data_IF_054323044850
#
_entry.id   IF_054323044850
#
_cell.length_a   1.000
_cell.length_b   1.000
_cell.length_c   1.000
_cell.angle_alpha   90.00
_cell.angle_beta   90.00
_cell.angle_gamma   90.00
#
_symmetry.space_group_name_H-M   'P 1'
#
loop_
_entity.id
_entity.type
_entity.pdbx_description
1 polymer ?
#
# COMPACT_ATOMS: atom_id res chain seq x y z
N UNK A 1 -2.21 13.99 -18.78
CA UNK A 1 -1.43 14.31 -17.96
C UNK A 1 -1.26 13.77 -16.66
N UNK A 2 0.11 14.26 -16.05
CA UNK A 2 0.44 12.48 -14.71
C UNK A 2 0.75 13.74 -13.59
N UNK A 3 0.59 13.38 -12.28
CA UNK A 3 0.86 13.49 -11.08
C UNK A 3 2.21 13.23 -11.26
N UNK A 4 2.91 13.19 -10.46
CA UNK A 4 4.08 12.84 -9.48
C UNK A 4 3.58 12.58 -8.10
N UNK A 5 2.81 11.64 -7.79
CA UNK A 5 2.21 11.22 -7.07
C UNK A 5 3.00 11.59 -5.52
N UNK A 6 4.16 10.23 -5.75
CA UNK A 6 5.19 10.30 -4.23
C UNK A 6 5.86 11.74 -3.90
N UNK A 7 6.07 12.24 -5.11
CA UNK A 7 6.84 14.11 -3.99
C UNK A 7 5.38 14.73 -4.07
N UNK A 8 4.59 15.17 -4.67
CA UNK A 8 3.14 15.67 -4.22
C UNK A 8 2.47 15.15 -3.06
N UNK A 9 2.72 14.58 -3.04
CA UNK A 9 2.46 13.93 -1.59
C UNK A 9 2.99 14.20 -0.09
N UNK A 10 4.36 14.09 -0.54
CA UNK A 10 5.14 14.37 0.62
C UNK A 10 5.19 16.05 0.85
N UNK A 11 5.32 17.37 -0.53
CA UNK A 11 4.79 18.65 -0.49
C UNK A 11 3.64 19.26 -0.11
N UNK A 12 2.38 17.93 -0.39
CA UNK A 12 1.22 18.84 0.54
C UNK A 12 0.77 18.39 2.14
N UNK A 13 1.82 17.28 2.69
CA UNK A 13 1.47 17.28 3.97
C UNK A 13 2.79 17.98 4.61
N UNK A 14 3.50 18.97 4.14
CA UNK A 14 4.89 19.49 4.30
C UNK A 14 5.53 18.55 5.09
N UNK A 15 5.36 17.34 4.64
CA UNK A 15 6.31 16.35 5.08
C UNK A 15 6.08 16.03 6.87
N UNK A 16 5.23 15.89 7.03
CA UNK A 16 4.47 15.66 8.72
C UNK A 16 3.25 14.36 8.12
N UNK A 17 2.85 13.81 9.69
CA UNK A 17 2.08 12.94 9.38
C UNK A 17 0.36 13.77 9.49
N UNK A 18 -0.39 13.51 8.90
CA UNK A 18 -1.70 14.57 9.22
C UNK A 18 -2.26 13.92 10.60
N UNK A 19 -2.36 14.68 11.03
CA UNK A 19 -3.65 15.28 12.69
C UNK A 19 -4.49 13.72 12.63
N UNK A 20 -4.40 12.77 13.95
CA UNK A 20 -5.29 11.75 14.13
C UNK A 20 -6.12 12.11 13.67
N UNK A 21 -7.43 13.05 14.15
CA UNK A 21 -8.58 13.21 14.05
C UNK A 21 -9.09 14.02 12.42
N UNK A 22 -8.28 13.96 11.89
CA UNK A 22 -8.31 14.68 10.33
C UNK A 22 -9.12 13.71 9.50
N UNK A 23 -10.17 14.43 9.14
CA UNK A 23 -10.85 13.11 8.04
C UNK A 23 -10.45 13.51 6.84
N UNK A 24 -9.66 12.03 6.27
CA UNK A 24 -9.44 12.01 5.00
C UNK A 24 -10.44 12.79 3.71
N UNK A 25 -11.20 12.99 3.96
CA UNK A 25 -12.42 13.56 2.70
C UNK A 25 -11.81 15.02 2.54
N UNK A 26 -11.36 15.91 3.99
CA UNK A 26 -11.05 16.97 4.41
C UNK A 26 -9.58 16.95 3.74
N UNK A 27 -9.11 16.12 3.95
CA UNK A 27 -7.64 16.42 3.57
C UNK A 27 -7.17 15.83 2.34
N UNK A 28 -8.18 15.28 1.70
CA UNK A 28 -7.97 15.04 0.15
C UNK A 28 -8.20 16.56 -0.56
N UNK A 29 -9.90 16.46 0.06
CA UNK A 29 -10.29 18.41 -0.41
C UNK A 29 -9.27 19.21 -0.75
N UNK A 30 -8.41 19.22 0.49
CA UNK A 30 -7.35 20.33 0.72
C UNK A 30 -6.78 20.09 0.06
N UNK A 31 -6.15 19.06 -0.94
CA UNK A 31 -4.92 18.59 -1.65
C UNK A 31 -5.65 18.51 -3.24
N UNK A 32 -6.87 18.87 -3.96
CA UNK A 32 -7.23 18.78 -4.62
C UNK A 32 -7.09 20.72 -5.23
N UNK A 33 -7.31 20.96 -3.87
CA UNK A 33 -7.49 22.93 -4.06
C UNK A 33 -5.90 23.27 -4.55
N UNK A 34 -5.23 22.59 -3.93
CA UNK A 34 -3.65 23.04 -3.96
C UNK A 34 -2.99 22.73 -5.27
N UNK A 35 -3.38 21.52 -5.41
CA UNK A 35 -2.82 20.76 -6.74
C UNK A 35 -2.92 21.61 -7.93
N UNK A 36 -4.71 22.17 -7.74
CA UNK A 36 -5.15 22.98 -9.02
C UNK A 36 -4.74 24.30 -9.13
N UNK A 37 -3.95 24.68 -8.29
CA UNK A 37 -3.75 26.08 -7.72
C UNK A 37 -2.29 26.01 -8.69
N UNK A 38 -1.46 25.11 -8.64
CA UNK A 38 -0.14 24.95 -9.47
C UNK A 38 -0.65 24.36 -11.02
N UNK A 39 -1.57 23.52 -10.96
CA UNK A 39 -1.87 23.06 -12.60
C UNK A 39 -3.64 23.02 -12.57
N UNK A 40 -4.14 24.60 -13.03
CA UNK A 40 -5.56 24.00 -13.51
C UNK A 40 -6.48 23.13 -14.41
N UNK A 41 -5.11 22.56 -15.04
CA UNK A 41 -5.48 21.50 -15.94
C UNK A 41 -5.47 20.10 -15.81
N UNK A 42 -5.64 19.73 -14.51
CA UNK A 42 -5.78 18.53 -13.77
C UNK A 42 -7.23 17.87 -13.84
N UNK A 43 -7.07 17.07 -14.45
CA UNK A 43 -8.58 16.33 -14.49
C UNK A 43 -8.97 15.49 -12.91
N UNK A 44 -10.02 15.87 -12.85
CA UNK A 44 -10.88 14.61 -11.49
C UNK A 44 -10.49 13.19 -11.40
N UNK A 45 -10.28 12.75 -12.77
CA UNK A 45 -9.35 11.18 -13.04
C UNK A 45 -8.20 11.08 -12.64
N UNK A 46 -7.33 12.12 -12.57
CA UNK A 46 -6.48 12.03 -12.03
C UNK A 46 -5.93 12.29 -10.70
N UNK A 47 -6.76 12.98 -10.30
CA UNK A 47 -6.80 13.06 -8.65
C UNK A 47 -7.25 11.75 -8.42
N UNK A 48 -8.40 11.50 -8.84
CA UNK A 48 -9.11 10.16 -7.56
C UNK A 48 -7.81 9.10 -7.83
N UNK A 49 -7.37 8.52 -9.04
CA UNK A 49 -6.16 7.64 -9.31
C UNK A 49 -5.08 8.25 -8.52
N UNK A 50 -4.98 9.67 -8.07
CA UNK A 50 -3.60 10.04 -6.84
C UNK A 50 -4.20 9.73 -5.58
N UNK A 51 -5.41 9.69 -4.87
CA UNK A 51 -5.96 9.49 -3.77
C UNK A 51 -6.25 8.04 -3.46
N UNK A 52 -6.07 7.01 -4.30
CA UNK A 52 -5.85 5.58 -4.06
C UNK A 52 -4.64 5.37 -3.66
N UNK A 53 -3.30 5.99 -4.27
CA UNK A 53 -2.12 5.48 -3.51
C UNK A 53 -1.90 7.00 -2.26
N UNK A 54 -2.37 7.84 -2.05
CA UNK A 54 -2.29 8.48 -0.89
C UNK A 54 -3.23 7.82 0.25
N UNK A 55 -4.25 6.90 0.04
CA UNK A 55 -4.76 7.02 1.27
C UNK A 55 -3.98 5.25 1.59
N UNK A 56 -3.61 4.34 0.77
CA UNK A 56 -2.78 3.72 0.89
C UNK A 56 -1.57 3.64 1.51
N UNK A 57 -0.93 4.77 1.28
CA UNK A 57 0.10 4.86 1.69
C UNK A 57 -0.12 5.42 3.78
N UNK A 58 -1.26 6.39 3.60
CA UNK A 58 -1.53 6.63 4.99
C UNK A 58 -2.01 5.56 6.02
N UNK A 59 -2.48 4.48 5.06
CA UNK A 59 -3.10 3.63 6.03
C UNK A 59 -1.67 2.82 6.48
N UNK A 60 -0.38 2.54 5.49
CA UNK A 60 0.67 1.72 5.30
C UNK A 60 1.48 2.05 6.43
N UNK A 61 1.56 3.65 6.66
CA UNK A 61 2.46 4.74 7.99
C UNK A 61 1.74 4.46 9.03
N UNK A 62 0.25 4.16 9.23
CA UNK A 62 -0.46 4.09 10.75
C UNK A 62 -0.43 2.66 11.44
N UNK A 63 -0.63 1.89 10.23
CA UNK A 63 -0.39 0.48 10.63
C UNK A 63 1.14 -0.10 11.24
N UNK A 64 2.03 0.44 10.32
CA UNK A 64 3.46 0.38 10.71
C UNK A 64 3.90 1.09 12.06
N UNK A 65 3.83 2.51 12.23
CA UNK A 65 3.45 3.19 13.26
C UNK A 65 2.64 2.12 14.60
N UNK A 66 1.67 1.70 14.00
CA UNK A 66 0.98 0.85 14.98
C UNK A 66 1.63 -0.07 15.62
N UNK A 67 2.16 -0.95 14.69
CA UNK A 67 2.75 -2.57 15.16
C UNK A 67 4.39 -1.85 15.89
N UNK A 68 5.07 -0.46 15.74
CA UNK A 68 5.52 -0.61 16.79
C UNK A 68 5.59 -0.10 18.03
N UNK A 69 4.57 1.02 17.99
CA UNK A 69 3.89 1.02 19.31
C UNK A 69 3.44 -0.14 20.11
N UNK A 70 2.66 -1.40 19.04
CA UNK A 70 2.20 -2.40 20.26
C UNK A 70 3.13 -3.99 20.04
N UNK A 71 3.94 -4.01 20.55
CA UNK A 71 4.87 -5.51 20.27
C UNK A 71 3.70 -6.68 20.60
N UNK A 72 3.86 -7.32 19.46
CA UNK A 72 3.20 -8.49 19.44
C UNK A 72 1.54 -8.18 18.48
N UNK A 73 1.55 -7.09 18.30
CA UNK A 73 0.49 -7.16 16.93
C UNK A 73 0.49 -7.74 15.68
N UNK A 74 -0.10 -7.77 14.99
CA UNK A 74 -0.24 -8.46 13.90
C UNK A 74 0.33 -7.33 12.69
N UNK A 75 1.47 -7.77 12.04
CA UNK A 75 1.95 -6.87 10.79
C UNK A 75 1.28 -6.58 9.77
N UNK A 76 1.00 -5.62 9.25
CA UNK A 76 0.06 -4.88 8.02
C UNK A 76 1.12 -4.56 7.13
N UNK A 77 1.09 -5.45 5.93
CA UNK A 77 2.12 -5.26 4.74
C UNK A 77 1.33 -5.06 3.45
N UNK A 78 1.64 -3.71 2.48
CA UNK A 78 0.98 -3.62 1.62
C UNK A 78 2.11 -4.34 0.62
N UNK A 79 1.00 -4.95 -0.70
CA UNK A 79 1.13 -5.26 -1.59
C UNK A 79 1.55 -4.73 -2.64
N UNK A 80 2.49 -5.34 -3.79
CA UNK A 80 2.33 -4.87 -5.24
C UNK A 80 1.50 -5.31 -6.02
N UNK A 81 0.94 -4.90 -6.93
CA UNK A 81 -0.11 -5.08 -8.22
C UNK A 81 0.43 -6.86 -8.25
N UNK A 82 -0.53 -7.60 -8.65
CA UNK A 82 0.01 -9.06 -9.24
C UNK A 82 0.76 -9.54 -10.37
N UNK A 83 0.83 -8.23 -11.31
CA UNK A 83 2.10 -8.55 -12.33
C UNK A 83 3.16 -8.09 -12.07
N UNK A 84 3.33 -7.81 -10.78
CA UNK A 84 5.03 -8.19 -9.67
C UNK A 84 5.34 -8.75 -9.01
N UNK A 85 4.11 -9.22 -8.22
CA UNK A 85 4.32 -10.42 -7.11
C UNK A 85 2.94 -11.40 -6.70
N UNK A 86 2.70 -12.15 -6.99
CA UNK A 86 2.02 -13.00 -6.90
C UNK A 86 1.68 -13.72 -5.14
N UNK A 87 1.07 -13.19 -4.44
CA UNK A 87 0.56 -13.54 -3.30
C UNK A 87 0.40 -15.03 -2.95
N UNK A 88 0.45 -15.48 -3.83
CA UNK A 88 0.48 -16.90 -3.29
C UNK A 88 1.94 -17.52 -2.85
N UNK A 89 2.95 -16.71 -3.52
CA UNK A 89 4.10 -16.87 -2.52
C UNK A 89 4.46 -16.59 -1.20
N UNK A 90 3.21 -15.59 -0.38
CA UNK A 90 3.46 -15.19 0.65
C UNK A 90 3.37 -16.93 1.55
N UNK A 91 2.69 -17.73 1.02
CA UNK A 91 2.20 -19.30 1.44
C UNK A 91 3.45 -20.00 1.69
N UNK A 92 3.52 -21.07 2.61
CA UNK A 92 4.24 -22.37 2.25
C UNK A 92 4.38 -22.38 1.02
N UNK A 93 5.64 -23.61 0.71
CA UNK A 93 5.61 -23.78 -0.70
C UNK A 93 4.54 -25.43 -0.75
N UNK A 94 4.30 -25.95 0.09
CA UNK A 94 2.85 -26.98 -0.37
C UNK A 94 1.86 -26.44 -0.63
N UNK A 95 1.11 -25.27 0.02
CA UNK A 95 0.44 -24.61 -0.22
C UNK A 95 0.58 -23.99 -1.71
N UNK A 96 1.37 -23.21 -2.20
CA UNK A 96 1.64 -22.66 -3.12
C UNK A 96 1.71 -23.52 -4.01
N UNK A 97 1.99 -25.13 -4.02
CA UNK A 97 2.44 -26.07 -4.84
C UNK A 97 0.43 -26.32 -5.26
N UNK A 98 -0.34 -26.48 -4.13
CA UNK A 98 -1.45 -26.78 -4.22
C UNK A 98 -2.45 -25.56 -5.06
N UNK A 99 -1.93 -24.02 -4.98
CA UNK A 99 -2.92 -23.60 -6.01
C UNK A 99 -2.23 -23.46 -7.43
N UNK A 100 -0.99 -23.28 -7.81
CA UNK A 100 -0.30 -23.17 -8.69
C UNK A 100 -0.97 -25.12 -9.64
N UNK A 101 -1.06 -25.93 -8.75
CA UNK A 101 -1.94 -27.38 -9.60
C UNK A 101 -3.03 -27.20 -9.34
N UNK A 102 -3.91 -26.26 -8.99
CA UNK A 102 -5.22 -25.80 -9.19
C UNK A 102 -5.46 -24.67 -10.23
N UNK A 103 -4.37 -23.82 -10.73
CA UNK A 103 -4.57 -23.16 -11.72
C UNK A 103 -4.13 -23.89 -13.07
N UNK A 104 -3.10 -24.64 -13.08
CA UNK A 104 -2.86 -25.84 -14.08
C UNK A 104 -3.47 -26.76 -14.66
N UNK A 105 -4.45 -27.23 -13.99
CA UNK A 105 -5.47 -28.04 -13.92
C UNK A 105 -6.82 -27.66 -14.47
N UNK A 106 -7.18 -25.93 -13.94
CA UNK A 106 -8.53 -25.67 -14.50
C UNK A 106 -8.13 -24.88 -15.70
N UNK A 107 -7.10 -25.02 -15.90
CA UNK A 107 -6.42 -24.05 -17.46
C UNK A 107 -6.76 -25.53 -18.53
N UNK A 108 -5.72 -26.46 -18.14
CA UNK A 108 -5.56 -27.67 -18.85
C UNK A 108 -6.89 -28.48 -19.35
N UNK A 109 -7.93 -28.38 -18.22
CA UNK A 109 -9.03 -29.77 -17.98
C UNK A 109 -10.47 -29.10 -18.99
N UNK A 110 -10.27 -27.80 -18.23
CA UNK A 110 -11.72 -26.99 -18.19
C UNK A 110 -11.42 -26.06 -19.64
N UNK A 111 -10.32 -25.48 -19.82
CA UNK A 111 -10.65 -24.69 -20.60
C UNK A 111 -11.01 -23.05 -20.53
N UNK A 112 -10.58 -23.21 -18.78
CA UNK A 112 -11.19 -22.17 -17.95
C UNK A 112 -9.65 -21.23 -16.98
N UNK A 113 -9.39 -20.21 -17.14
CA UNK A 113 -8.20 -19.35 -16.65
C UNK A 113 -8.93 -19.45 -14.91
N UNK A 114 -8.10 -19.59 -13.87
CA UNK A 114 -8.24 -18.90 -12.40
C UNK A 114 -7.19 -17.88 -12.25
N UNK A 115 -8.14 -16.10 -12.86
CA UNK A 115 -7.25 -15.09 -12.59
C UNK A 115 -7.53 -14.58 -11.09
N UNK A 116 -6.22 -14.03 -10.80
CA UNK A 116 -6.74 -13.63 -9.13
C UNK A 116 -6.11 -12.46 -9.14
N UNK A 117 -6.26 -11.80 -8.44
CA UNK A 117 -5.30 -10.49 -8.11
C UNK A 117 -4.97 -10.40 -6.55
N UNK A 118 -3.99 -9.47 -6.46
CA UNK A 118 -3.45 -9.59 -4.89
C UNK A 118 -4.50 -8.24 -4.00
N UNK A 119 -5.09 -8.53 -3.21
CA UNK A 119 -5.11 -7.68 -2.50
C UNK A 119 -4.46 -6.12 -1.90
N UNK A 120 -4.78 -4.96 -1.71
CA UNK A 120 -4.19 -3.83 -1.22
C UNK A 120 -2.88 -4.30 -0.37
N UNK A 121 -3.70 -4.85 0.64
CA UNK A 121 -2.74 -5.42 2.21
C UNK A 121 -3.21 -6.67 2.62
N UNK A 122 -2.01 -7.11 3.26
CA UNK A 122 -2.17 -8.60 4.21
C UNK A 122 -1.71 -8.28 5.75
N UNK A 123 -2.38 -8.55 6.55
CA UNK A 123 -2.20 -9.01 8.14
C UNK A 123 -1.48 -10.31 8.06
N UNK A 124 -0.63 -10.28 8.63
CA UNK A 124 0.36 -11.24 9.17
C UNK A 124 0.84 -11.46 10.46
N UNK A 125 1.03 -12.54 11.18
CA UNK A 125 1.74 -13.06 12.46
C UNK A 125 2.74 -12.78 12.59
N UNK A 126 3.28 -11.75 13.22
CA UNK A 126 4.78 -11.55 13.27
C UNK A 126 5.80 -12.41 14.19
N UNK A 127 5.32 -13.50 14.58
CA UNK A 127 5.68 -14.23 15.76
C UNK A 127 6.37 -15.25 15.03
N UNK A 128 6.27 -15.33 13.66
CA UNK A 128 7.41 -16.21 12.92
C UNK A 128 7.75 -15.98 12.21
N UNK A 129 8.36 -14.91 11.76
CA UNK A 129 8.81 -14.01 11.18
C UNK A 129 10.11 -13.41 11.87
N UNK A 130 11.41 -13.42 11.64
CA UNK A 130 12.61 -13.05 12.32
C UNK A 130 12.54 -10.95 12.12
N UNK A 131 11.73 -10.68 12.47
CA UNK A 131 11.74 -9.03 12.27
C UNK A 131 13.05 -8.20 13.78
N UNK A 132 14.07 -9.00 13.86
CA UNK A 132 14.90 -8.43 15.28
C UNK A 132 15.92 -7.61 14.51
N UNK A 133 16.02 -7.44 13.32
CA UNK A 133 17.07 -6.39 12.59
C UNK A 133 16.27 -5.16 11.93
N UNK A 134 14.68 -5.34 12.10
CA UNK A 134 14.39 -4.07 11.04
C UNK A 134 13.27 -3.29 12.47
N UNK A 135 13.63 -2.75 13.23
CA UNK A 135 12.62 -2.52 14.29
C UNK A 135 13.70 -1.13 14.26
N UNK A 136 12.66 -0.65 12.96
CA UNK A 136 12.82 0.60 12.12
C UNK A 136 12.18 1.74 13.40
N UNK A 137 12.49 2.81 13.36
CA UNK A 137 11.85 3.82 14.31
C UNK A 137 10.44 4.02 13.45
N UNK A 138 9.46 4.72 14.59
CA UNK A 138 7.80 5.19 14.02
C UNK A 138 7.99 6.26 12.67
N UNK A 139 7.74 6.20 11.92
CA UNK A 139 7.52 7.24 10.91
C UNK A 139 6.73 8.58 11.80
N UNK A 140 7.65 9.70 11.66
CA UNK A 140 7.48 10.69 12.50
C UNK A 140 7.21 11.90 10.69
N UNK A 141 8.25 11.35 9.51
CA UNK A 141 8.57 12.28 8.86
C UNK A 141 8.07 11.53 7.67
N UNK A 142 7.27 11.76 6.50
CA UNK A 142 6.72 11.38 4.98
C UNK A 142 7.71 11.80 4.36
N UNK A 143 8.54 10.98 3.65
CA UNK A 143 9.38 11.78 2.06
C UNK A 143 8.99 10.46 1.18
N UNK A 144 10.29 10.53 0.29
CA UNK A 144 9.94 9.49 -0.52
C UNK A 144 10.53 8.44 -0.62
N UNK A 145 11.67 8.14 0.26
CA UNK A 145 12.25 6.81 0.72
C UNK A 145 11.33 5.98 1.65
N UNK A 146 10.36 6.88 2.51
CA UNK A 146 9.49 5.88 3.32
C UNK A 146 8.38 5.70 2.49
N UNK A 147 7.98 6.54 1.57
CA UNK A 147 6.57 6.00 0.53
C UNK A 147 7.21 4.99 -0.09
N UNK A 148 8.37 4.48 -0.84
CA UNK A 148 8.97 3.69 -1.41
C UNK A 148 9.36 1.88 -0.66
N UNK A 149 9.29 2.27 0.62
CA UNK A 149 8.85 0.90 1.75
C UNK A 149 7.62 0.36 1.38
N UNK A 150 6.90 1.36 0.63
CA UNK A 150 5.18 0.86 0.49
C UNK A 150 4.99 0.21 -0.35
N UNK A 151 5.93 0.52 -1.43
CA UNK A 151 5.61 -0.14 -3.03
C UNK A 151 6.85 0.60 -3.65
#
# INVERSE_FOLDING_TARGET
MRIDKKKVFCELLNYELPEPQQLISELFKSFDIRVRQLNANVTMGALNNAHGDWYEWLIGIAAWNYCIDNPGSYLTIPLPNVTQFDIATLYKEDIKFIIQELRDNVESRASVSLITSNPDFVIINPEKLDFSHDKSNKITHIDISCINSFH
#
